data_IF_128517721422
#
_entry.id   IF_128517721422
#
_cell.length_a   1.000
_cell.length_b   1.000
_cell.length_c   1.000
_cell.angle_alpha   90.00
_cell.angle_beta   90.00
_cell.angle_gamma   90.00
#
_symmetry.space_group_name_H-M   'P 1'
#
loop_
_entity.id
_entity.type
_entity.pdbx_description
1 polymer ?
#
# COMPACT_ATOMS: atom_id res chain seq x y z
N UNK A 1 2.39 -12.90 -13.10
CA UNK A 1 1.80 -13.02 -11.96
C UNK A 1 1.18 -10.92 -11.76
N UNK A 2 0.49 -10.58 -12.19
CA UNK A 2 -0.13 -9.45 -11.76
C UNK A 2 -0.43 -8.91 -10.59
N UNK A 3 -0.53 -7.53 -10.16
CA UNK A 3 -0.61 -7.15 -8.73
C UNK A 3 -1.68 -6.58 -9.10
N UNK A 4 -2.77 -6.56 -7.93
CA UNK A 4 -4.16 -5.70 -7.75
C UNK A 4 -4.33 -5.06 -6.34
N UNK A 5 -4.33 -3.61 -6.37
CA UNK A 5 -4.50 -3.35 -5.25
C UNK A 5 -4.54 -1.64 -4.62
N UNK A 6 -4.99 -0.86 -3.82
CA UNK A 6 -5.52 0.45 -3.87
C UNK A 6 -4.24 1.15 -2.44
N UNK A 7 -3.79 2.09 -2.78
CA UNK A 7 -2.70 2.75 -2.39
C UNK A 7 -2.81 4.65 -2.06
N UNK A 8 -2.42 4.69 -1.14
CA UNK A 8 -2.23 6.70 -0.69
C UNK A 8 -1.23 7.04 -2.08
N UNK A 9 -2.13 8.26 -1.96
CA UNK A 9 -1.33 9.29 -2.61
C UNK A 9 0.28 9.58 -1.91
N UNK A 10 0.65 8.72 -0.94
CA UNK A 10 1.66 9.27 -0.24
C UNK A 10 3.09 8.38 -0.05
N UNK A 11 4.36 8.82 0.36
CA UNK A 11 5.51 7.99 -0.07
C UNK A 11 5.61 7.09 -0.04
N UNK A 12 4.98 6.11 1.09
CA UNK A 12 5.26 4.66 0.62
C UNK A 12 4.53 4.29 -0.58
N UNK A 13 3.02 4.66 -0.43
CA UNK A 13 2.49 4.29 -2.11
C UNK A 13 3.39 4.74 -3.56
N UNK A 14 4.75 5.97 -3.54
CA UNK A 14 4.96 5.91 -4.23
C UNK A 14 6.79 5.12 -4.49
N UNK A 15 7.45 4.68 -2.99
CA UNK A 15 7.85 3.48 -2.73
C UNK A 15 7.33 2.26 -3.61
N UNK A 16 6.71 2.03 -3.09
CA UNK A 16 5.96 0.56 -3.47
C UNK A 16 5.90 1.16 -5.01
N UNK A 17 5.45 1.70 -5.43
CA UNK A 17 5.46 1.53 -7.15
C UNK A 17 6.87 1.76 -7.77
N UNK A 18 7.47 2.00 -7.24
CA UNK A 18 9.32 2.65 -7.75
C UNK A 18 9.45 0.76 -7.77
N UNK A 19 10.07 0.31 -6.25
CA UNK A 19 9.68 -1.09 -6.03
C UNK A 19 9.18 -2.08 -7.31
N UNK A 20 8.20 -1.80 -7.72
CA UNK A 20 7.28 -3.05 -8.13
C UNK A 20 8.07 -2.78 -9.92
N UNK A 21 8.94 -1.88 -9.76
CA UNK A 21 9.54 -1.24 -11.28
C UNK A 21 8.62 -0.70 -12.15
N UNK A 22 9.33 -0.69 -13.43
CA UNK A 22 8.79 -0.14 -14.50
C UNK A 22 7.79 -1.48 -15.65
N UNK A 23 7.54 -2.39 -15.08
CA UNK A 23 6.79 -3.19 -15.75
C UNK A 23 5.69 -2.97 -16.17
N UNK A 24 5.17 -2.83 -16.99
CA UNK A 24 3.64 -2.89 -17.60
C UNK A 24 2.56 -3.50 -16.49
N UNK A 25 3.02 -4.68 -16.65
CA UNK A 25 1.93 -5.68 -15.25
C UNK A 25 2.13 -5.00 -13.98
N UNK A 26 2.85 -4.27 -13.24
CA UNK A 26 3.05 -3.74 -12.08
C UNK A 26 1.90 -2.67 -11.96
N UNK A 27 1.43 -1.89 -12.71
CA UNK A 27 0.51 -0.80 -12.53
C UNK A 27 -0.93 -1.04 -12.68
N UNK A 28 -1.17 -1.77 -13.71
CA UNK A 28 -2.51 -2.05 -14.57
C UNK A 28 -3.65 -1.96 -12.99
N UNK A 29 -2.95 -2.86 -11.98
CA UNK A 29 -4.17 -3.81 -11.14
C UNK A 29 -3.83 -2.31 -9.89
N UNK A 30 -3.45 -1.13 -9.82
CA UNK A 30 -2.82 -0.29 -8.90
C UNK A 30 -3.85 0.68 -9.29
N UNK A 31 -4.77 0.85 -8.08
CA UNK A 31 -5.56 2.04 -7.50
C UNK A 31 -5.03 2.64 -6.72
N UNK A 32 -4.86 4.57 -6.57
CA UNK A 32 -4.20 5.04 -5.89
C UNK A 32 -5.88 6.16 -6.03
N UNK A 33 -5.80 6.02 -4.09
CA UNK A 33 -6.73 7.13 -3.40
C UNK A 33 -6.22 8.60 -2.40
N UNK A 34 -6.33 9.20 -2.82
CA UNK A 34 -5.93 10.46 -2.22
C UNK A 34 -6.61 10.54 -0.50
N UNK A 35 -7.39 10.14 -0.11
CA UNK A 35 -7.86 10.49 1.22
C UNK A 35 -7.46 9.23 2.07
N UNK A 36 -6.46 8.26 1.91
CA UNK A 36 -6.52 7.23 2.32
C UNK A 36 -4.62 6.82 2.61
N UNK A 37 -4.09 6.42 3.69
CA UNK A 37 -2.86 6.34 3.73
C UNK A 37 -2.48 4.53 2.88
N UNK A 38 -1.39 4.92 2.02
CA UNK A 38 -0.51 3.65 2.19
C UNK A 38 -0.52 2.48 3.26
N UNK A 39 -1.25 1.19 3.19
CA UNK A 39 -1.11 0.38 4.43
C UNK A 39 0.44 0.14 4.43
N UNK A 40 0.98 0.26 5.77
CA UNK A 40 2.09 -0.18 6.43
C UNK A 40 2.29 -0.72 7.40
N UNK A 41 2.86 -2.20 7.24
CA UNK A 41 3.03 -2.64 8.49
C UNK A 41 4.41 -2.86 8.84
N UNK A 42 4.96 -1.91 10.04
CA UNK A 42 6.14 -1.97 10.78
C UNK A 42 6.50 -2.67 12.00
N UNK A 43 7.45 -3.50 11.24
CA UNK A 43 7.90 -4.60 13.00
C UNK A 43 9.20 -3.76 13.69
N UNK A 44 8.91 -3.80 15.12
CA UNK A 44 10.48 -3.38 15.64
C UNK A 44 10.96 -4.25 16.16
N UNK A 45 12.40 -4.77 16.18
CA UNK A 45 13.31 -6.32 15.97
C UNK A 45 14.19 -5.44 17.17
N UNK A 46 14.34 -6.39 17.96
CA UNK A 46 15.55 -6.26 18.86
C UNK A 46 16.62 -7.72 19.61
N UNK A 47 17.43 -8.02 19.16
CA UNK A 47 17.82 -9.20 19.23
C UNK A 47 16.97 -10.44 19.17
N UNK A 48 16.79 -10.30 18.17
CA UNK A 48 15.94 -11.03 17.23
C UNK A 48 14.87 -11.80 17.25
N UNK A 49 14.42 -11.02 18.06
CA UNK A 49 12.88 -10.79 18.78
C UNK A 49 11.74 -9.69 18.03
N UNK A 50 10.98 -10.05 17.77
CA UNK A 50 9.63 -8.90 17.26
C UNK A 50 9.27 -8.22 18.99
N UNK A 51 9.16 -6.91 18.60
CA UNK A 51 9.50 -6.18 19.99
C UNK A 51 7.41 -5.68 20.05
N UNK A 52 7.86 -4.85 19.25
CA UNK A 52 6.47 -4.24 18.45
C UNK A 52 5.85 -4.64 17.18
N UNK A 53 4.71 -4.71 16.86
CA UNK A 53 4.19 -4.28 15.70
C UNK A 53 3.19 -3.37 15.85
N UNK A 54 3.40 -2.53 14.46
CA UNK A 54 1.98 -1.21 14.30
C UNK A 54 1.84 -0.91 12.90
N UNK A 55 0.55 -0.69 12.66
CA UNK A 55 0.10 -0.79 11.44
C UNK A 55 -0.19 0.71 11.07
N UNK A 56 0.24 1.54 10.15
CA UNK A 56 -0.58 2.81 9.79
C UNK A 56 -1.83 2.11 8.37
N UNK A 57 -2.86 2.21 8.47
CA UNK A 57 -4.06 1.59 7.73
C UNK A 57 -5.43 3.00 7.98
N UNK A 58 -5.73 2.72 6.72
CA UNK A 58 -7.62 3.34 6.85
C UNK A 58 -8.07 2.20 6.89
N UNK A 59 -8.91 2.30 7.72
CA UNK A 59 -9.98 1.04 7.72
C UNK A 59 -11.71 0.89 7.37
N UNK A 60 -11.65 2.28 6.94
CA UNK A 60 -12.73 2.77 6.09
C UNK A 60 -12.61 1.95 5.06
N UNK A 61 -14.03 1.59 4.83
CA UNK A 61 -14.58 0.84 3.22
C UNK A 61 -14.38 1.97 2.21
N UNK A 62 -13.61 1.14 1.23
CA UNK A 62 -13.42 2.49 0.06
C UNK A 62 -14.66 2.92 -0.51
N UNK A 63 -14.28 4.40 -1.05
CA UNK A 63 -15.73 5.14 -1.53
C UNK A 63 -15.97 4.36 -3.01
N UNK A 64 -17.59 4.55 -2.78
CA UNK A 64 -18.24 4.20 -4.17
C UNK A 64 -17.59 4.20 -5.24
N UNK A 65 -17.39 5.27 -5.36
CA UNK A 65 -16.54 5.81 -6.37
C UNK A 65 -15.27 4.90 -7.50
N UNK A 66 -14.26 4.65 -6.27
CA UNK A 66 -13.51 3.50 -6.76
C UNK A 66 -13.60 2.03 -6.90
N UNK A 67 -14.95 1.67 -6.80
CA UNK A 67 -15.15 0.34 -7.07
C UNK A 67 -15.93 0.02 -8.41
N UNK A 68 -15.58 1.09 -9.19
CA UNK A 68 -15.75 1.25 -11.06
C UNK A 68 -15.03 0.99 -11.82
N UNK A 69 -13.60 1.10 -11.37
CA UNK A 69 -12.51 0.89 -11.83
C UNK A 69 -12.30 -0.50 -12.23
#
# INVERSE_FOLDING_TARGET
ADLCGVIGSDESGRLLMKELGGTRSGRGGVVIDPDRPTTRKSRVIAHNQQIVRYDIEGRNELKGTLRQK
#
